data_IF_591328055674
#
_entry.id   IF_591328055674
#
_cell.length_a   1.000
_cell.length_b   1.000
_cell.length_c   1.000
_cell.angle_alpha   90.00
_cell.angle_beta   90.00
_cell.angle_gamma   90.00
#
_symmetry.space_group_name_H-M   'P 1'
#
loop_
_entity.id
_entity.type
_entity.pdbx_description
1 polymer ?
#
# COMPACT_ATOMS: atom_id res chain seq x y z
N UNK A 1 24.40 56.87 -12.38
CA UNK A 1 23.24 55.92 -12.29
C UNK A 1 22.44 55.33 -11.04
N UNK A 2 21.38 55.14 -11.00
CA UNK A 2 20.46 54.67 -10.22
C UNK A 2 20.26 53.28 -10.87
N UNK A 3 21.06 52.67 -9.53
CA UNK A 3 20.31 51.39 -9.05
C UNK A 3 19.93 51.46 -7.59
N UNK A 4 17.96 51.55 -8.76
CA UNK A 4 17.28 51.12 -7.55
C UNK A 4 17.47 49.90 -7.14
N UNK A 5 17.65 49.35 -6.14
CA UNK A 5 17.08 47.79 -5.38
C UNK A 5 15.56 47.55 -5.38
N UNK A 6 15.14 46.84 -6.52
CA UNK A 6 13.90 46.27 -6.42
C UNK A 6 13.66 45.35 -5.01
N UNK A 7 13.71 45.96 -3.64
CA UNK A 7 13.27 45.07 -2.86
C UNK A 7 11.72 44.28 -3.29
N UNK A 8 12.14 42.65 -3.49
CA UNK A 8 11.08 41.72 -3.70
C UNK A 8 10.87 40.50 -2.34
N UNK A 9 9.54 41.06 -1.92
CA UNK A 9 9.10 40.38 -0.87
C UNK A 9 8.39 39.15 -1.13
N UNK A 10 8.82 37.34 -0.52
CA UNK A 10 8.01 36.68 -0.95
C UNK A 10 6.98 36.37 -0.03
N UNK A 11 5.88 36.26 0.22
CA UNK A 11 5.04 35.25 0.86
C UNK A 11 4.76 34.27 0.44
N UNK A 12 5.21 33.33 1.22
CA UNK A 12 4.70 32.02 1.20
C UNK A 12 3.70 32.21 1.45
N UNK A 13 2.73 30.90 0.85
CA UNK A 13 1.31 30.33 1.07
C UNK A 13 1.34 29.14 1.01
N UNK A 14 1.25 28.19 2.67
CA UNK A 14 0.81 26.88 2.04
C UNK A 14 -0.43 26.67 1.49
N UNK A 15 0.03 26.30 0.48
CA UNK A 15 -1.41 25.21 -0.25
C UNK A 15 -1.98 24.10 -0.05
N UNK A 16 -0.87 23.06 1.16
CA UNK A 16 -0.78 21.97 0.69
C UNK A 16 -2.23 20.92 1.47
N UNK A 17 -2.89 21.90 2.36
CA UNK A 17 -4.23 21.33 2.90
C UNK A 17 -5.00 21.27 2.02
N UNK A 18 -5.11 22.65 0.84
CA UNK A 18 -6.22 22.76 0.02
C UNK A 18 -6.00 21.89 -1.08
N UNK A 19 -4.69 21.92 -1.47
CA UNK A 19 -4.93 20.38 -2.60
C UNK A 19 -4.93 19.14 -2.35
N UNK A 20 -4.49 19.15 -0.77
CA UNK A 20 -4.64 17.51 -0.61
C UNK A 20 -6.01 16.80 -0.23
N UNK A 21 -7.24 17.96 0.03
CA UNK A 21 -8.65 17.95 0.03
C UNK A 21 -8.94 18.07 -1.03
N UNK A 22 -8.71 18.67 -1.90
CA UNK A 22 -9.18 18.24 -3.81
C UNK A 22 -8.43 17.01 -4.16
N UNK A 23 -7.62 16.42 -3.83
CA UNK A 23 -7.26 14.91 -4.22
C UNK A 23 -8.10 13.66 -3.52
N UNK A 24 -8.63 14.02 -2.18
CA UNK A 24 -9.54 13.34 -1.30
C UNK A 24 -10.78 12.51 -2.31
N UNK A 25 -11.04 13.48 -2.59
CA UNK A 25 -12.61 13.53 -3.95
C UNK A 25 -11.97 13.02 -5.31
N UNK A 26 -12.14 12.01 -5.56
CA UNK A 26 -11.71 11.47 -7.52
C UNK A 26 -12.93 11.44 -7.83
N UNK A 27 -13.11 11.86 -9.25
CA UNK A 27 -13.81 12.00 -10.16
C UNK A 27 -14.00 10.96 -11.33
N UNK A 28 -15.35 10.26 -11.32
CA UNK A 28 -15.54 9.04 -12.46
C UNK A 28 -14.44 8.33 -13.20
N UNK A 29 -13.67 9.69 -14.17
CA UNK A 29 -12.85 9.42 -14.69
C UNK A 29 -11.01 8.49 -14.12
N UNK A 30 -11.21 9.77 -12.60
CA UNK A 30 -9.56 9.38 -11.91
C UNK A 30 -10.45 7.91 -11.46
N UNK A 31 -11.38 7.45 -10.90
CA UNK A 31 -11.72 6.32 -10.18
C UNK A 31 -11.46 4.89 -11.35
N UNK A 32 -11.91 5.23 -12.78
CA UNK A 32 -11.96 4.06 -13.68
C UNK A 32 -10.35 4.16 -13.79
N UNK A 33 -9.50 5.52 -13.75
CA UNK A 33 -7.96 4.80 -14.19
C UNK A 33 -7.55 3.67 -13.03
N UNK A 34 -7.99 4.18 -11.87
CA UNK A 34 -7.39 3.50 -10.96
C UNK A 34 -7.70 2.26 -10.76
N UNK A 35 -9.32 2.29 -11.32
CA UNK A 35 -9.64 0.82 -11.50
C UNK A 35 -8.69 -0.22 -12.55
N UNK A 36 -8.39 0.35 -13.51
CA UNK A 36 -7.47 -0.52 -14.22
C UNK A 36 -6.06 -0.57 -13.82
N UNK A 37 -5.90 0.23 -13.22
CA UNK A 37 -4.27 0.43 -12.87
C UNK A 37 -3.88 -0.56 -11.81
N UNK A 38 -5.32 -1.14 -10.38
CA UNK A 38 -5.79 -2.35 -9.92
C UNK A 38 -5.58 -3.44 -10.86
N UNK A 39 -6.17 -3.68 -12.10
CA UNK A 39 -6.37 -5.24 -12.63
C UNK A 39 -4.54 -4.31 -13.00
N UNK A 40 -3.79 -4.02 -13.32
CA UNK A 40 -2.66 -4.22 -13.89
C UNK A 40 -1.63 -4.54 -12.14
N UNK A 41 -2.05 -4.26 -11.54
CA UNK A 41 -1.68 -4.42 -10.25
C UNK A 41 -1.42 -6.00 -9.99
N UNK A 42 -3.12 -6.57 -10.04
CA UNK A 42 -3.22 -7.93 -10.27
C UNK A 42 -2.66 -8.76 -10.79
N UNK A 43 -1.78 -8.21 -12.14
CA UNK A 43 -1.64 -9.21 -13.21
C UNK A 43 -0.01 -9.20 -12.78
N UNK A 44 0.61 -7.87 -11.92
CA UNK A 44 2.19 -7.97 -11.52
C UNK A 44 1.92 -9.03 -10.24
N UNK A 45 1.04 -9.10 -9.62
CA UNK A 45 0.68 -9.61 -8.14
C UNK A 45 1.25 -11.47 -8.87
N UNK A 46 0.26 -11.64 -10.40
CA UNK A 46 0.39 -12.89 -10.28
C UNK A 46 1.51 -13.57 -10.88
N UNK A 47 2.33 -12.43 -11.98
CA UNK A 47 3.30 -12.82 -12.20
C UNK A 47 4.44 -13.23 -10.82
N UNK A 48 4.60 -12.72 -9.84
CA UNK A 48 4.89 -13.07 -8.59
C UNK A 48 5.00 -14.23 -8.09
N UNK A 49 3.52 -14.25 -7.75
CA UNK A 49 3.33 -15.89 -7.61
C UNK A 49 3.59 -16.67 -8.22
N UNK A 50 3.99 -16.80 -9.55
CA UNK A 50 3.89 -17.94 -10.49
C UNK A 50 5.40 -18.25 -10.35
N UNK A 51 6.47 -17.23 -10.17
CA UNK A 51 7.90 -17.16 -9.66
C UNK A 51 8.30 -17.76 -8.51
N UNK A 52 7.34 -17.46 -7.66
CA UNK A 52 7.71 -17.89 -6.01
C UNK A 52 7.93 -19.75 -6.13
N UNK A 53 9.50 -19.48 -5.73
CA UNK A 53 9.48 -20.89 -5.58
C UNK A 53 11.06 -21.40 -5.13
N UNK A 54 11.86 -22.19 -3.83
CA UNK A 54 12.88 -22.38 -3.77
C UNK A 54 13.29 -22.33 -4.35
N UNK A 55 14.86 -21.60 -3.40
CA UNK A 55 16.14 -21.93 -4.57
C UNK A 55 15.92 -20.59 -5.58
N UNK A 56 15.00 -19.71 -5.75
CA UNK A 56 15.08 -18.45 -6.89
C UNK A 56 15.10 -16.97 -5.75
N UNK A 57 15.67 -16.20 -6.19
CA UNK A 57 16.15 -15.05 -5.25
C UNK A 57 14.64 -13.68 -5.37
N UNK A 58 14.40 -13.38 -3.74
CA UNK A 58 13.40 -12.09 -4.42
C UNK A 58 13.40 -11.20 -5.18
N UNK A 59 15.10 -10.82 -5.83
CA UNK A 59 15.17 -9.57 -6.72
C UNK A 59 14.38 -9.90 -8.18
N UNK A 60 14.96 -11.78 -8.18
CA UNK A 60 14.56 -12.23 -9.30
C UNK A 60 12.95 -12.35 -9.21
N UNK A 61 12.11 -12.54 -8.46
CA UNK A 61 10.73 -12.72 -8.24
C UNK A 61 10.17 -11.49 -8.58
N UNK A 62 10.53 -10.48 -7.94
CA UNK A 62 10.38 -8.75 -7.93
C UNK A 62 10.19 -8.05 -9.51
N UNK A 63 11.11 -8.59 -10.43
CA UNK A 63 11.45 -8.50 -11.54
C UNK A 63 10.40 -9.26 -11.90
N UNK A 64 9.54 -10.21 -12.21
CA UNK A 64 9.18 -10.90 -13.18
C UNK A 64 7.45 -10.37 -12.56
N UNK A 65 7.26 -9.49 -11.91
CA UNK A 65 6.09 -9.03 -11.21
C UNK A 65 6.17 -7.51 -12.05
N UNK A 66 7.49 -6.96 -11.88
CA UNK A 66 7.52 -5.35 -12.89
C UNK A 66 7.55 -5.34 -14.27
N UNK A 67 7.88 -6.75 -14.73
CA UNK A 67 7.80 -6.83 -16.01
C UNK A 67 6.49 -6.73 -16.92
N UNK A 68 5.86 -8.01 -15.98
CA UNK A 68 4.20 -8.52 -16.42
C UNK A 68 3.63 -7.25 -16.04
N UNK A 69 3.86 -6.26 -15.23
CA UNK A 69 3.17 -4.65 -15.03
C UNK A 69 3.36 -3.86 -16.71
N UNK A 70 4.34 -4.08 -16.68
CA UNK A 70 5.24 -3.07 -17.55
C UNK A 70 4.83 -3.63 -19.19
N UNK A 71 4.46 -4.55 -19.19
CA UNK A 71 4.13 -5.40 -20.59
C UNK A 71 2.80 -4.61 -20.77
N UNK A 72 2.24 -5.08 -19.29
CA UNK A 72 0.15 -4.61 -19.87
C UNK A 72 0.36 -3.17 -19.54
N UNK A 73 0.91 -2.66 -18.97
CA UNK A 73 0.84 -0.96 -19.41
C UNK A 73 1.01 -0.36 -20.84
N UNK A 74 2.16 -1.56 -21.64
CA UNK A 74 2.66 -0.34 -22.65
C UNK A 74 1.12 -1.55 -23.67
N UNK A 75 0.93 -2.44 -23.35
CA UNK A 75 0.08 -2.79 -24.40
C UNK A 75 -2.11 -2.05 -24.07
N UNK A 76 -2.52 -1.50 -22.72
CA UNK A 76 -3.30 -1.15 -22.50
C UNK A 76 -3.29 0.86 -22.82
N UNK A 77 -2.34 1.24 -21.99
CA UNK A 77 -2.02 2.41 -22.43
C UNK A 77 -0.43 2.76 -23.22
N UNK A 78 -0.86 2.55 -24.74
CA UNK A 78 0.69 2.85 -25.36
C UNK A 78 1.14 4.26 -25.23
N UNK A 79 0.38 5.27 -24.81
CA UNK A 79 0.52 6.52 -24.54
C UNK A 79 0.92 7.43 -23.48
N UNK A 80 1.14 6.53 -22.27
CA UNK A 80 1.34 6.78 -21.05
C UNK A 80 2.64 7.42 -20.56
N UNK A 81 2.71 8.36 -20.90
CA UNK A 81 4.36 8.96 -20.75
C UNK A 81 4.86 9.27 -19.27
N UNK A 82 3.87 9.35 -18.28
CA UNK A 82 3.95 9.00 -16.56
C UNK A 82 3.67 7.76 -16.19
N UNK A 83 4.46 6.93 -16.25
CA UNK A 83 4.31 5.24 -15.79
C UNK A 83 5.52 5.01 -15.15
N UNK A 84 5.06 4.20 -13.88
CA UNK A 84 6.28 3.89 -13.13
C UNK A 84 5.71 2.15 -12.53
N UNK A 85 6.57 1.60 -12.45
CA UNK A 85 6.29 -0.22 -12.22
C UNK A 85 6.86 -0.60 -11.07
N UNK A 86 6.92 -0.96 -9.53
CA UNK A 86 7.98 -1.12 -8.79
C UNK A 86 7.13 -2.19 -7.85
N UNK A 87 7.71 -3.27 -7.76
CA UNK A 87 7.18 -3.99 -6.67
C UNK A 87 8.08 -4.84 -5.66
N UNK A 88 7.30 -4.23 -4.33
CA UNK A 88 8.31 -4.85 -3.36
C UNK A 88 8.04 -6.17 -2.71
N UNK A 89 8.95 -7.29 -2.79
CA UNK A 89 8.49 -8.68 -2.38
C UNK A 89 9.58 -8.90 -1.53
N UNK A 90 9.63 -9.10 -0.51
CA UNK A 90 10.44 -10.14 0.96
C UNK A 90 9.97 -11.37 1.34
N UNK A 91 11.18 -11.82 1.95
CA UNK A 91 10.62 -13.68 2.04
C UNK A 91 11.52 -13.69 4.05
N UNK A 92 10.87 -14.54 4.15
CA UNK A 92 11.73 -15.16 5.90
C UNK A 92 11.66 -13.47 6.54
N UNK A 93 12.78 -13.48 7.07
CA UNK A 93 13.11 -12.42 7.98
C UNK A 93 13.24 -11.18 7.90
N UNK A 94 13.40 -11.33 6.03
CA UNK A 94 12.91 -9.95 5.58
C UNK A 94 11.35 -9.40 5.61
N UNK A 95 10.42 -10.11 5.80
CA UNK A 95 9.67 -9.77 5.95
C UNK A 95 8.89 -8.81 7.78
N UNK A 96 9.75 -8.84 8.28
CA UNK A 96 10.24 -8.16 9.69
C UNK A 96 9.79 -6.73 9.81
N UNK A 97 9.78 -6.04 8.25
CA UNK A 97 9.10 -4.58 8.21
C UNK A 97 8.78 -4.52 7.18
N UNK A 98 7.58 -3.63 6.98
CA UNK A 98 6.62 -3.80 6.00
C UNK A 98 7.59 -3.16 4.79
N UNK A 99 8.24 -2.34 4.76
CA UNK A 99 9.00 -1.12 3.73
C UNK A 99 10.74 -1.69 3.87
N UNK A 100 10.90 -3.06 3.84
CA UNK A 100 12.36 -3.51 3.78
C UNK A 100 12.90 -4.19 2.31
N UNK A 101 13.74 -3.45 1.83
CA UNK A 101 14.09 -3.69 0.70
C UNK A 101 13.97 -5.20 0.02
N UNK A 102 13.69 -5.31 -1.45
CA UNK A 102 14.11 -6.55 -1.70
C UNK A 102 15.91 -6.29 -1.95
N UNK A 103 16.17 -7.73 -1.51
CA UNK A 103 17.59 -8.32 -1.53
C UNK A 103 17.69 -9.16 -2.80
N UNK A 104 18.68 -9.75 -2.61
CA UNK A 104 19.35 -11.33 -3.07
C UNK A 104 18.96 -12.62 -2.51
N UNK A 105 17.95 -12.32 -1.19
CA UNK A 105 17.86 -13.81 -0.48
C UNK A 105 17.54 -14.51 -1.03
N UNK A 106 17.52 -15.53 -0.98
CA UNK A 106 17.19 -17.01 -1.65
C UNK A 106 15.88 -17.45 -1.06
N UNK A 107 14.54 -17.76 -1.38
CA UNK A 107 13.36 -17.96 -0.84
C UNK A 107 13.45 -19.51 -0.37
N UNK A 108 13.25 -19.86 0.30
CA UNK A 108 13.01 -21.40 1.17
C UNK A 108 12.06 -21.58 1.24
N UNK A 109 11.80 -22.45 1.62
CA UNK A 109 10.20 -23.54 1.77
C UNK A 109 10.00 -23.63 3.18
N UNK A 110 8.72 -22.97 3.15
CA UNK A 110 8.24 -22.34 4.38
C UNK A 110 8.17 -20.93 5.07
N UNK A 111 8.88 -19.92 3.91
CA UNK A 111 9.28 -18.59 4.25
C UNK A 111 7.78 -18.02 3.92
N UNK A 112 7.95 -17.00 5.13
CA UNK A 112 6.48 -15.82 4.84
C UNK A 112 7.21 -14.96 3.89
N UNK A 113 6.19 -14.40 2.86
CA UNK A 113 6.09 -14.04 1.71
C UNK A 113 5.39 -12.61 2.09
N UNK A 114 6.00 -11.49 1.70
CA UNK A 114 5.19 -10.05 1.46
C UNK A 114 5.73 -9.54 0.27
N UNK A 115 4.22 -9.62 -0.55
CA UNK A 115 4.11 -8.97 -1.91
C UNK A 115 3.56 -7.60 -2.13
N UNK A 116 4.35 -7.01 -2.71
CA UNK A 116 3.61 -5.78 -2.70
C UNK A 116 3.69 -5.51 -4.49
N UNK A 117 2.90 -4.74 -5.39
CA UNK A 117 2.70 -4.52 -6.73
C UNK A 117 2.36 -2.80 -6.58
N UNK A 118 2.93 -2.23 -7.31
CA UNK A 118 2.76 -0.75 -7.07
C UNK A 118 2.82 -0.27 -8.93
N UNK A 119 1.79 -0.17 -9.55
CA UNK A 119 1.62 0.27 -10.64
C UNK A 119 1.00 1.91 -11.05
N UNK A 120 1.66 2.37 -11.26
CA UNK A 120 1.18 4.70 -11.86
C UNK A 120 1.61 4.11 -13.35
N UNK A 121 -0.15 4.77 -13.29
CA UNK A 121 -0.36 5.09 -15.04
C UNK A 121 -0.92 6.46 -15.27
N UNK A 122 -0.33 7.34 -15.91
CA UNK A 122 -0.35 8.72 -15.98
C UNK A 122 -0.35 9.31 -15.01
N UNK A 123 0.41 9.11 -13.89
CA UNK A 123 0.47 9.84 -12.50
C UNK A 123 -0.33 9.50 -11.49
N UNK A 124 -1.60 8.02 -11.66
CA UNK A 124 -2.21 7.41 -10.65
C UNK A 124 -1.68 6.47 -10.38
N UNK A 125 -1.05 6.01 -8.96
CA UNK A 125 -0.42 4.78 -8.25
C UNK A 125 -1.81 4.02 -7.63
N UNK A 126 -1.83 2.71 -7.71
CA UNK A 126 -2.32 1.71 -7.22
C UNK A 126 -1.71 0.46 -6.25
N UNK A 127 -2.62 -0.21 -5.51
CA UNK A 127 -1.48 -1.03 -4.82
C UNK A 127 -2.26 -2.21 -4.89
N UNK A 128 -1.54 -3.39 -5.08
CA UNK A 128 -1.95 -4.85 -4.48
C UNK A 128 -0.68 -5.12 -3.42
N UNK A 129 -1.58 -5.69 -1.95
CA UNK A 129 -0.37 -6.35 -0.89
C UNK A 129 -1.09 -7.21 -0.52
N UNK A 130 0.06 -8.54 -0.31
CA UNK A 130 -0.34 -9.79 0.17
C UNK A 130 0.76 -10.49 0.63
N UNK A 131 -0.08 -11.37 2.67
CA UNK A 131 1.05 -12.24 2.32
C UNK A 131 0.98 -13.55 1.76
N UNK A 132 1.80 -14.34 1.54
CA UNK A 132 1.80 -15.40 0.61
C UNK A 132 2.79 -16.56 1.66
N UNK A 133 3.14 -17.77 0.95
CA UNK A 133 3.87 -18.52 1.99
C UNK A 133 4.54 -19.46 1.33
N UNK A 134 5.53 -19.73 1.29
CA UNK A 134 6.73 -20.33 0.16
C UNK A 134 6.30 -22.23 0.26
N UNK A 135 5.35 -22.83 0.10
CA UNK A 135 4.85 -24.40 0.44
C UNK A 135 3.75 -24.31 1.79
N UNK A 136 4.28 -25.21 2.94
CA UNK A 136 3.71 -25.93 3.99
C UNK A 136 3.82 -24.43 5.01
N UNK A 137 3.55 -23.93 5.80
CA UNK A 137 3.35 -22.97 6.87
C UNK A 137 3.09 -23.66 8.34
N UNK A 138 3.83 -22.99 9.68
CA UNK A 138 3.82 -23.49 10.47
C UNK A 138 2.19 -22.72 11.22
N UNK A 139 1.83 -23.45 12.04
CA UNK A 139 0.83 -23.55 12.70
C UNK A 139 0.50 -21.82 13.42
N UNK A 140 1.77 -21.39 14.30
CA UNK A 140 1.95 -20.15 14.14
C UNK A 140 1.32 -18.92 13.37
N UNK A 141 2.04 -18.95 12.26
CA UNK A 141 2.43 -17.88 11.54
C UNK A 141 0.83 -18.45 10.29
N UNK A 142 0.54 -19.50 10.41
CA UNK A 142 -0.89 -19.68 9.77
C UNK A 142 -1.46 -19.01 10.51
N UNK A 143 -1.78 -19.02 12.02
CA UNK A 143 -2.74 -18.06 13.10
C UNK A 143 -2.67 -16.58 13.03
N UNK A 144 -1.65 -16.41 12.67
CA UNK A 144 -1.76 -14.73 12.57
C UNK A 144 -2.16 -14.38 11.76
N UNK A 145 -1.42 -14.71 10.43
CA UNK A 145 -2.26 -14.72 9.06
C UNK A 145 -3.74 -14.76 9.15
N UNK A 146 -4.33 -15.85 9.53
CA UNK A 146 -5.69 -16.14 9.69
C UNK A 146 -6.41 -14.38 10.67
N UNK A 147 -5.31 -14.38 11.58
CA UNK A 147 -6.06 -12.80 12.77
C UNK A 147 -5.69 -11.74 12.01
N UNK A 148 -4.68 -11.78 11.06
CA UNK A 148 -5.22 -10.56 10.35
C UNK A 148 -5.40 -10.26 8.96
N UNK A 149 -6.14 -11.24 8.41
CA UNK A 149 -7.30 -11.37 7.60
C UNK A 149 -8.59 -10.96 8.57
N UNK A 150 -9.01 -11.68 9.35
CA UNK A 150 -10.81 -11.44 10.04
C UNK A 150 -10.18 -9.50 10.08
N UNK A 151 -9.10 -9.15 10.30
CA UNK A 151 -9.02 -7.68 10.67
C UNK A 151 -9.52 -7.20 9.54
N UNK A 152 -8.73 -7.74 8.32
CA UNK A 152 -8.85 -6.72 7.13
C UNK A 152 -10.74 -6.87 6.33
N UNK A 153 -11.36 -7.94 6.75
CA UNK A 153 -12.40 -8.47 6.46
C UNK A 153 -13.47 -7.44 7.43
N UNK A 154 -13.02 -7.21 8.62
CA UNK A 154 -13.98 -6.45 8.99
C UNK A 154 -13.62 -4.93 8.79
N UNK A 155 -12.30 -4.78 8.19
CA UNK A 155 -12.53 -2.80 8.16
C UNK A 155 -12.92 -2.96 6.85
N UNK A 156 -13.14 -4.41 5.70
CA UNK A 156 -13.96 -3.44 4.58
C UNK A 156 -15.31 -3.40 4.53
N UNK A 157 -15.46 -4.29 6.12
CA UNK A 157 -16.96 -3.98 6.16
C UNK A 157 -17.54 -2.49 7.11
N UNK A 158 -16.40 -2.13 7.49
CA UNK A 158 -16.74 -0.86 7.88
C UNK A 158 -16.05 0.40 6.96
N UNK A 159 -15.61 -0.07 6.19
CA UNK A 159 -15.63 1.66 4.82
C UNK A 159 -16.91 1.47 4.02
N UNK A 160 -17.43 2.95 4.77
CA UNK A 160 -18.90 3.28 3.82
C UNK A 160 -18.78 4.78 4.06
N UNK A 161 -19.38 5.43 3.17
CA UNK A 161 -20.10 6.34 3.82
C UNK A 161 -20.29 7.33 4.74
N UNK A 162 -20.29 7.95 5.70
CA UNK A 162 -20.39 8.54 6.72
C UNK A 162 -19.99 7.96 7.51
N UNK A 163 -18.88 6.96 7.75
CA UNK A 163 -18.09 5.92 9.15
C UNK A 163 -16.36 7.18 8.97
N UNK A 164 -16.32 7.52 10.31
CA UNK A 164 -14.93 8.01 10.33
C UNK A 164 -13.82 7.25 10.87
N UNK A 165 -12.76 7.69 9.62
CA UNK A 165 -11.74 6.72 10.23
C UNK A 165 -11.13 6.73 11.11
N UNK A 166 -11.10 7.20 12.59
CA UNK A 166 -10.99 7.17 13.83
C UNK A 166 -11.48 6.15 14.38
N UNK A 167 -12.80 5.93 14.50
CA UNK A 167 -13.73 4.60 14.96
C UNK A 167 -14.00 3.65 13.87
N UNK A 168 -13.58 3.48 12.76
CA UNK A 168 -13.07 2.82 11.85
C UNK A 168 -11.82 1.70 12.78
N UNK A 169 -10.51 2.95 12.98
CA UNK A 169 -9.19 2.21 13.29
C UNK A 169 -9.79 1.52 15.08
N UNK A 170 -10.05 2.15 15.56
CA UNK A 170 -10.33 1.79 17.49
C UNK A 170 -11.68 0.50 17.75
N UNK A 171 -12.24 0.07 16.59
CA UNK A 171 -13.17 -1.11 16.47
C UNK A 171 -11.71 -2.31 15.99
N UNK A 172 -11.39 -1.66 14.77
CA UNK A 172 -10.26 -2.79 14.90
C UNK A 172 -9.09 -2.78 15.68
N UNK A 173 -8.71 -2.08 16.23
CA UNK A 173 -7.60 -1.97 17.84
C UNK A 173 -8.11 -3.43 18.87
N UNK A 174 -9.71 -3.41 18.51
CA UNK A 174 -10.63 -4.25 20.10
C UNK A 174 -10.23 -5.56 19.51
N UNK A 175 -10.13 -6.03 18.32
CA UNK A 175 -9.65 -7.53 17.86
C UNK A 175 -8.72 -7.91 17.75
N UNK A 176 -7.39 -6.90 17.59
CA UNK A 176 -6.07 -6.73 18.12
C UNK A 176 -5.68 -7.24 19.43
N UNK A 177 -6.21 -6.19 20.18
CA UNK A 177 -6.50 -6.34 21.83
C UNK A 177 -6.86 -7.39 22.27
N UNK A 178 -7.92 -8.08 22.20
CA UNK A 178 -8.32 -9.23 22.06
C UNK A 178 -7.63 -10.98 21.64
N UNK A 179 -6.63 -10.29 20.81
CA UNK A 179 -5.66 -11.30 20.76
C UNK A 179 -4.23 -11.17 21.65
N UNK A 180 -4.04 -9.80 22.36
CA UNK A 180 -2.41 -9.06 22.44
C UNK A 180 -1.99 -9.20 21.24
N UNK A 181 -2.00 -8.80 19.78
CA UNK A 181 -1.51 -8.57 18.94
C UNK A 181 -1.24 -7.05 18.68
N UNK A 182 -2.73 -6.31 19.48
CA UNK A 182 -1.97 -4.59 19.15
C UNK A 182 -0.64 -4.13 19.08
N UNK A 183 -0.22 -4.21 20.06
CA UNK A 183 1.40 -3.96 20.38
C UNK A 183 2.26 -4.22 19.45
N UNK A 184 2.10 -4.86 18.02
CA UNK A 184 3.08 -4.93 16.99
C UNK A 184 2.38 -4.30 16.24
N UNK A 185 1.15 -3.44 16.08
CA UNK A 185 0.86 -2.75 14.81
C UNK A 185 1.78 -1.91 14.62
N UNK A 186 2.23 -1.42 13.55
CA UNK A 186 3.14 -0.38 13.26
C UNK A 186 2.79 0.37 12.58
N UNK A 187 1.40 0.68 11.76
CA UNK A 187 0.87 1.79 11.58
C UNK A 187 -0.27 2.14 11.05
N UNK A 188 -1.35 2.91 10.42
CA UNK A 188 -2.83 2.64 10.50
C UNK A 188 -3.17 1.50 9.32
N UNK A 189 -4.63 1.63 9.21
CA UNK A 189 -5.27 0.38 8.63
C UNK A 189 -5.18 0.70 7.48
N UNK A 190 -4.91 1.58 6.72
CA UNK A 190 -5.24 2.01 5.06
C UNK A 190 -4.99 3.70 5.22
N UNK A 191 -4.70 3.86 3.91
CA UNK A 191 -4.22 5.87 3.72
C UNK A 191 -5.11 5.71 2.38
N UNK A 192 -5.48 6.82 1.87
CA UNK A 192 -5.63 7.06 0.17
C UNK A 192 -4.97 6.93 -0.73
N UNK A 193 -5.08 6.85 -1.71
CA UNK A 193 -4.32 6.64 -2.80
C UNK A 193 -4.75 7.44 -4.11
N UNK A 194 -3.89 8.39 -5.08
CA UNK A 194 -4.15 8.59 -6.03
C UNK A 194 -3.01 9.23 -6.78
N UNK A 195 -2.90 10.53 -7.07
CA UNK A 195 -1.87 10.84 -7.82
C UNK A 195 -0.57 11.10 -7.17
N UNK A 196 -0.25 11.15 -5.44
CA UNK A 196 0.74 10.64 -4.77
C UNK A 196 1.03 9.26 -4.67
N UNK A 197 1.76 8.23 -4.81
CA UNK A 197 2.29 7.17 -4.03
C UNK A 197 1.95 7.22 -2.18
N UNK A 198 1.99 6.56 -2.01
CA UNK A 198 2.37 5.77 -0.23
C UNK A 198 3.05 6.33 0.42
N UNK A 199 4.55 6.86 0.04
CA UNK A 199 5.18 7.79 0.68
C UNK A 199 4.80 9.31 0.63
N UNK A 200 4.52 10.02 -0.35
CA UNK A 200 3.89 11.29 -0.37
C UNK A 200 2.95 11.41 -1.42
N UNK A 201 1.89 10.71 -0.67
CA UNK A 201 1.02 11.24 -1.56
C UNK A 201 -0.56 10.50 -0.55
N UNK A 202 -0.28 10.80 0.63
CA UNK A 202 -1.09 10.02 1.40
C UNK A 202 -1.95 12.00 1.67
N UNK A 203 -3.55 11.76 1.15
CA UNK A 203 -3.99 13.10 1.31
C UNK A 203 -4.13 13.08 2.94
N UNK A 204 -3.65 14.50 3.63
CA UNK A 204 -3.56 14.43 4.57
C UNK A 204 -4.56 14.75 5.37
N UNK A 205 -5.16 13.87 6.28
CA UNK A 205 -6.53 13.11 6.95
C UNK A 205 -7.01 12.23 6.08
N UNK A 206 -6.84 11.54 5.63
CA UNK A 206 -7.64 10.27 4.89
C UNK A 206 -6.53 9.00 4.95
N UNK A 207 -6.76 8.63 6.41
CA UNK A 207 -6.03 7.52 6.61
C UNK A 207 -6.93 6.72 7.92
N UNK A 208 -6.61 5.78 8.17
CA UNK A 208 -8.22 4.84 8.93
C UNK A 208 -6.75 4.59 10.20
N UNK A 209 -6.77 5.38 10.97
CA UNK A 209 -6.04 5.88 12.73
C UNK A 209 -6.50 6.46 13.21
N UNK A 210 -6.29 6.43 14.79
CA UNK A 210 -7.64 6.98 15.87
C UNK A 210 -7.32 8.26 15.65
N UNK A 211 -6.14 8.90 15.58
CA UNK A 211 -6.24 10.48 15.35
C UNK A 211 -6.40 11.27 14.20
N UNK A 212 -7.45 10.52 13.04
CA UNK A 212 -7.62 10.95 12.07
C UNK A 212 -9.43 10.70 11.90
N UNK A 213 -10.15 12.51 12.40
CA UNK A 213 -11.77 12.31 12.23
C UNK A 213 -12.42 12.78 11.06
N UNK A 214 -11.48 12.59 10.09
CA UNK A 214 -11.83 12.43 8.59
C UNK A 214 -13.25 11.49 8.65
N UNK A 215 -14.63 12.18 8.13
CA UNK A 215 -15.90 11.46 7.99
C UNK A 215 -15.61 10.56 5.82
N UNK A 216 -15.83 9.46 6.05
CA UNK A 216 -15.83 8.74 4.75
C UNK A 216 -16.92 8.89 3.90
N UNK A 217 -16.54 9.69 2.53
CA UNK A 217 -17.57 10.16 1.37
C UNK A 217 -17.29 9.55 0.09
N UNK A 218 -18.47 9.47 -0.94
CA UNK A 218 -18.81 8.94 -1.88
C UNK A 218 -17.39 9.66 -2.63
N UNK A 219 -16.64 9.40 -3.55
CA UNK A 219 -15.50 9.20 -4.66
C UNK A 219 -14.04 9.61 -4.08
N UNK A 220 -14.38 8.87 -2.62
CA UNK A 220 -12.59 8.92 -2.20
C UNK A 220 -12.05 7.46 -1.71
N UNK A 221 -11.00 7.11 -2.20
CA UNK A 221 -10.37 5.97 -3.08
C UNK A 221 -9.37 5.54 -1.74
N UNK A 222 -9.16 4.44 -1.05
CA UNK A 222 -8.63 4.20 0.31
C UNK A 222 -8.23 2.80 0.45
N UNK A 223 -6.90 2.55 0.75
CA UNK A 223 -6.32 1.17 1.21
C UNK A 223 -6.91 0.36 2.16
N UNK A 224 -7.30 -0.94 2.57
CA UNK A 224 -7.38 -1.65 3.56
C UNK A 224 -6.26 -2.39 3.93
N UNK A 225 -5.37 -1.96 4.56
CA UNK A 225 -4.07 -2.94 4.83
C UNK A 225 -3.41 -3.43 5.90
N UNK A 226 -4.49 -3.69 6.77
CA UNK A 226 -3.90 -4.09 8.65
C UNK A 226 -2.64 -4.98 8.20
N UNK A 227 -1.66 -4.14 9.27
CA UNK A 227 -0.04 -4.89 9.34
C UNK A 227 -0.25 -5.21 10.71
N UNK A 228 0.72 -6.72 11.24
CA UNK A 228 1.21 -7.05 12.32
C UNK A 228 2.86 -7.27 11.92
N UNK A 229 3.56 -6.97 12.62
CA UNK A 229 5.29 -7.34 12.52
C UNK A 229 5.62 -7.57 14.07
N UNK A 230 6.32 -9.07 14.17
CA UNK A 230 6.58 -9.24 14.99
C UNK A 230 8.15 -9.31 14.90
N UNK A 231 8.76 -8.27 15.95
CA UNK A 231 10.50 -7.95 16.08
C UNK A 231 11.20 -8.96 16.27
N UNK A 232 12.29 -8.10 16.12
CA UNK A 232 13.39 -9.35 16.90
C UNK A 232 13.88 -11.15 16.02
N UNK A 233 13.88 -10.67 14.67
CA UNK A 233 14.49 -11.67 13.61
C UNK A 233 13.02 -12.60 13.53
N UNK A 234 11.46 -12.30 14.04
CA UNK A 234 10.51 -13.09 13.81
C UNK A 234 10.10 -12.66 12.43
N UNK A 235 9.79 -13.90 11.78
CA UNK A 235 8.75 -13.65 10.43
C UNK A 235 7.33 -12.67 10.79
N UNK A 236 7.00 -11.93 9.85
CA UNK A 236 5.84 -10.77 10.78
C UNK A 236 4.42 -11.33 9.48
#
# INVERSE_FOLDING_TARGET
TIAGRISVTFIGIDLSLVTMSQRMHKTDAEITLIRQGARVADIGGYAVRDAIRAGVREIDVAMAGRDAMEAEIAKRFPDAEYRDTWVWFQSGLNTDGAHNPVTGRVLERGDILSLNTFPMIFGYYTALERTLFAGAVDAVSLDLWQKNCAVHVRGMELIRPGARCCDIALELNEMYRGWDLLKYRSFGYGHSFGVLSHYYGREAGLELREDIDTVLEPGMVISMEPMITIPEGQPG
#
